data_IF_647042454161
#
_entry.id   IF_647042454161
#
_cell.length_a   1.000
_cell.length_b   1.000
_cell.length_c   1.000
_cell.angle_alpha   90.00
_cell.angle_beta   90.00
_cell.angle_gamma   90.00
#
_symmetry.space_group_name_H-M   'P 1'
#
loop_
_entity.id
_entity.type
_entity.pdbx_description
1 polymer ?
#
# COMPACT_ATOMS: atom_id res chain seq x y z
N UNK A 1 -7.22 -34.95 -15.85
CA UNK A 1 -7.56 -35.12 -14.36
C UNK A 1 -8.10 -33.81 -13.88
N UNK A 2 -9.16 -34.02 -13.00
CA UNK A 2 -9.94 -32.66 -12.66
C UNK A 2 -9.01 -32.38 -11.46
N UNK A 3 -8.63 -30.91 -11.29
CA UNK A 3 -7.90 -30.33 -10.25
C UNK A 3 -8.44 -30.80 -8.84
N UNK A 4 -8.08 -30.70 -8.03
CA UNK A 4 -8.90 -31.53 -6.64
C UNK A 4 -9.33 -29.67 -6.24
N UNK A 5 -10.68 -30.07 -5.55
CA UNK A 5 -12.28 -29.14 -5.54
C UNK A 5 -11.26 -28.81 -4.51
N UNK A 6 -9.88 -28.31 -3.86
CA UNK A 6 -9.88 -27.39 -2.80
C UNK A 6 -10.47 -25.66 -2.79
N UNK A 7 -11.51 -26.37 -1.61
CA UNK A 7 -12.27 -24.99 -1.31
C UNK A 7 -11.60 -24.56 -0.91
N UNK A 8 -12.33 -22.75 -1.15
CA UNK A 8 -11.36 -21.98 -0.63
C UNK A 8 -11.64 -21.51 0.87
N UNK A 9 -10.21 -20.89 1.25
CA UNK A 9 -9.77 -20.89 3.00
C UNK A 9 -10.88 -19.73 3.45
N UNK A 10 -11.36 -19.89 4.59
CA UNK A 10 -11.68 -19.19 5.15
C UNK A 10 -11.48 -18.36 6.35
N UNK A 11 -10.95 -16.89 6.77
CA UNK A 11 -10.60 -16.02 7.02
C UNK A 11 -12.04 -15.06 8.34
N UNK A 12 -12.98 -15.43 7.75
CA UNK A 12 -13.98 -14.49 8.25
C UNK A 12 -13.89 -14.87 9.87
N UNK A 13 -13.86 -15.67 10.70
CA UNK A 13 -13.47 -15.62 12.34
C UNK A 13 -12.05 -15.06 12.67
N UNK A 14 -11.27 -14.78 11.89
CA UNK A 14 -10.18 -14.12 12.56
C UNK A 14 -9.86 -12.92 12.95
N UNK A 15 -8.90 -12.70 13.94
CA UNK A 15 -9.52 -11.46 14.63
C UNK A 15 -8.44 -10.51 14.51
N UNK A 16 -8.43 -9.54 14.72
CA UNK A 16 -7.24 -8.32 14.79
C UNK A 16 -6.20 -8.90 15.46
N UNK A 17 -6.15 -9.11 16.83
CA UNK A 17 -4.97 -9.83 17.55
C UNK A 17 -4.06 -11.12 16.59
N UNK A 18 -4.82 -12.09 15.94
CA UNK A 18 -4.87 -13.24 15.33
C UNK A 18 -4.68 -13.10 14.29
N UNK A 19 -4.61 -11.87 13.53
CA UNK A 19 -4.02 -11.61 12.32
C UNK A 19 -3.11 -10.72 12.21
N UNK A 20 -2.32 -10.14 13.48
CA UNK A 20 -1.44 -9.42 13.39
C UNK A 20 -0.09 -10.21 14.02
N UNK A 21 -0.66 -11.47 15.17
CA UNK A 21 0.02 -12.61 15.34
C UNK A 21 0.71 -13.52 14.14
N UNK A 22 -0.01 -13.64 13.19
CA UNK A 22 -0.16 -14.58 11.71
C UNK A 22 1.49 -13.44 11.37
N UNK A 23 0.53 -12.49 11.08
CA UNK A 23 2.01 -11.58 9.98
C UNK A 23 3.33 -11.48 10.67
N UNK A 24 3.34 -11.56 12.43
CA UNK A 24 4.47 -10.82 13.07
C UNK A 24 5.05 -12.39 12.90
N UNK A 25 4.42 -13.78 12.57
CA UNK A 25 5.27 -14.84 12.96
C UNK A 25 5.95 -15.21 11.41
N UNK A 26 5.64 -14.69 10.29
CA UNK A 26 6.09 -14.45 9.46
C UNK A 26 7.14 -13.58 8.97
N UNK A 27 7.69 -12.71 10.24
CA UNK A 27 9.02 -11.98 9.72
C UNK A 27 9.77 -12.59 9.83
N UNK A 28 10.63 -13.39 10.40
CA UNK A 28 11.40 -14.82 9.84
C UNK A 28 12.08 -15.12 8.93
N UNK A 29 10.65 -15.55 8.59
CA UNK A 29 10.33 -16.13 7.33
C UNK A 29 10.68 -15.29 5.99
N UNK A 30 9.97 -13.46 5.95
CA UNK A 30 10.00 -12.69 5.20
C UNK A 30 11.72 -12.09 4.87
N UNK A 31 12.23 -11.93 6.19
CA UNK A 31 13.56 -12.11 5.95
C UNK A 31 14.93 -12.73 5.25
N UNK A 32 14.25 -14.22 5.55
CA UNK A 32 15.50 -15.26 5.13
C UNK A 32 14.68 -14.73 2.78
N UNK A 33 13.43 -14.48 3.01
CA UNK A 33 13.51 -14.60 1.66
C UNK A 33 13.27 -13.43 0.37
N UNK A 34 13.97 -12.00 1.28
CA UNK A 34 13.65 -10.54 1.17
C UNK A 34 14.57 -10.50 -0.40
N UNK A 35 16.23 -11.14 0.13
CA UNK A 35 16.69 -11.20 -1.24
C UNK A 35 16.52 -11.92 -2.26
N UNK A 36 15.86 -12.86 -2.79
CA UNK A 36 14.95 -13.58 -3.62
C UNK A 36 13.89 -12.71 -3.74
N UNK A 37 13.16 -11.87 -3.08
CA UNK A 37 12.28 -11.18 -3.88
C UNK A 37 13.38 -10.21 -4.65
N UNK A 38 14.20 -9.35 -3.81
CA UNK A 38 14.98 -8.29 -4.60
C UNK A 38 15.65 -8.54 -5.90
N UNK A 39 15.83 -9.82 -5.98
CA UNK A 39 16.66 -10.44 -7.09
C UNK A 39 15.66 -10.71 -8.65
N UNK A 40 14.56 -11.51 -8.32
CA UNK A 40 13.58 -11.62 -8.81
C UNK A 40 12.62 -10.63 -9.59
N UNK A 41 12.68 -9.39 -8.89
CA UNK A 41 12.16 -7.98 -9.00
C UNK A 41 10.69 -8.21 -9.03
N UNK A 42 10.01 -9.46 -7.96
CA UNK A 42 8.52 -9.68 -7.97
C UNK A 42 8.81 -10.50 -6.27
N UNK A 43 7.75 -10.59 -5.65
CA UNK A 43 7.54 -12.25 -4.65
C UNK A 43 8.07 -12.99 -5.41
N UNK A 44 8.84 -13.42 -4.47
CA UNK A 44 8.60 -15.35 -4.97
C UNK A 44 7.47 -16.13 -4.43
N UNK A 45 7.25 -17.11 -5.21
CA UNK A 45 6.04 -18.58 -5.11
C UNK A 45 5.88 -18.91 -3.43
N UNK A 46 7.25 -18.53 -2.78
CA UNK A 46 6.99 -19.24 -1.55
C UNK A 46 6.77 -18.39 -0.63
N UNK A 47 6.79 -16.77 -1.29
CA UNK A 47 6.20 -16.03 -0.50
C UNK A 47 4.81 -15.82 -0.29
N UNK A 48 4.55 -15.53 -1.38
CA UNK A 48 3.02 -15.37 -2.07
C UNK A 48 1.92 -16.45 -1.12
N UNK A 49 2.67 -17.67 -1.36
CA UNK A 49 1.70 -18.54 -0.66
C UNK A 49 1.66 -19.05 0.81
N UNK A 50 2.95 -18.12 1.43
CA UNK A 50 2.67 -18.09 2.79
C UNK A 50 1.56 -16.96 3.04
N UNK A 51 1.54 -15.89 2.25
CA UNK A 51 0.85 -14.70 2.42
C UNK A 51 -0.80 -15.26 2.63
N UNK A 52 -1.41 -16.18 1.49
CA UNK A 52 -2.62 -16.57 1.00
C UNK A 52 -3.06 -17.73 2.06
N UNK A 53 -1.89 -18.55 2.33
CA UNK A 53 -2.23 -19.36 4.05
C UNK A 53 -2.28 -19.02 5.13
N UNK A 54 -2.06 -17.56 5.43
CA UNK A 54 -2.11 -16.99 6.41
C UNK A 54 -3.36 -15.76 6.21
N UNK A 55 -4.21 -15.77 5.30
CA UNK A 55 -4.98 -14.79 4.87
C UNK A 55 -4.98 -13.29 4.69
N UNK A 56 -3.47 -13.29 4.76
CA UNK A 56 -2.93 -11.93 4.82
C UNK A 56 -2.84 -10.89 3.71
N UNK A 57 -3.82 -11.20 2.55
CA UNK A 57 -3.82 -10.51 1.35
C UNK A 57 -5.61 -10.06 2.13
N UNK A 58 -6.12 -10.50 2.40
CA UNK A 58 -7.62 -11.15 2.71
C UNK A 58 -7.86 -10.27 4.09
N UNK A 59 -6.95 -9.39 5.03
CA UNK A 59 -7.27 -8.97 6.14
C UNK A 59 -8.33 -7.95 5.94
N UNK A 60 -8.21 -6.68 5.12
CA UNK A 60 -9.87 -6.17 5.02
C UNK A 60 -10.74 -6.11 3.99
N UNK A 61 -10.48 -7.14 3.46
CA UNK A 61 -11.50 -7.95 2.72
C UNK A 61 -12.87 -8.88 3.51
N UNK A 62 -14.15 -8.21 2.83
CA UNK A 62 -15.84 -8.51 3.74
C UNK A 62 -15.65 -10.10 3.98
N UNK A 63 -16.37 -10.06 5.13
CA UNK A 63 -16.59 -11.54 5.75
C UNK A 63 -17.59 -12.11 4.56
N UNK A 64 -18.25 -11.65 3.95
CA UNK A 64 -19.39 -12.08 3.02
C UNK A 64 -18.52 -12.87 1.69
N UNK A 65 -17.31 -12.64 2.00
CA UNK A 65 -16.79 -13.22 1.00
C UNK A 65 -15.04 -14.05 1.66
N UNK A 66 -15.27 -14.87 2.97
CA UNK A 66 -14.26 -15.38 3.76
C UNK A 66 -13.80 -14.78 4.13
N UNK A 67 -13.21 -13.10 3.83
CA UNK A 67 -12.41 -12.21 4.20
C UNK A 67 -11.81 -12.08 6.07
N UNK A 68 -11.35 -11.28 6.49
CA UNK A 68 -11.13 -10.87 8.06
C UNK A 68 -11.88 -9.44 8.48
N UNK A 69 -12.14 -9.23 7.33
CA UNK A 69 -12.70 -7.35 7.72
C UNK A 69 -12.32 -6.75 8.77
N UNK A 70 -11.07 -6.70 9.16
CA UNK A 70 -10.66 -6.22 10.49
C UNK A 70 -11.02 -4.67 10.46
N UNK A 71 -10.43 -3.94 11.63
CA UNK A 71 -11.03 -2.35 11.74
C UNK A 71 -9.95 -1.75 11.04
N UNK A 72 -10.25 -0.41 10.74
CA UNK A 72 -9.61 0.16 9.71
C UNK A 72 -8.03 0.32 10.39
N UNK A 73 -7.49 0.41 11.58
CA UNK A 73 -6.04 0.06 11.99
C UNK A 73 -5.29 -0.48 11.56
N UNK A 74 -5.94 -1.95 10.85
CA UNK A 74 -5.22 -2.79 10.38
C UNK A 74 -4.46 -2.18 9.04
N UNK A 75 -4.72 -1.58 8.25
CA UNK A 75 -4.62 -0.78 6.84
C UNK A 75 -3.38 -0.34 7.49
N UNK A 76 -2.94 0.08 8.46
CA UNK A 76 -1.62 0.75 8.72
C UNK A 76 -0.43 -0.75 9.81
N UNK A 77 -1.11 -1.27 10.56
CA UNK A 77 -0.57 -2.42 11.53
C UNK A 77 -0.26 -3.65 10.62
N UNK A 78 -0.84 -3.98 10.08
CA UNK A 78 -0.52 -5.71 8.78
C UNK A 78 0.61 -5.30 7.95
N UNK A 79 0.48 -4.35 7.35
CA UNK A 79 1.58 -3.84 6.44
C UNK A 79 3.19 -3.49 7.21
N UNK A 80 2.80 -3.15 8.24
CA UNK A 80 3.98 -2.70 9.40
C UNK A 80 4.91 -3.68 9.45
N UNK A 81 3.81 -4.79 10.32
CA UNK A 81 4.73 -6.01 10.67
C UNK A 81 4.64 -6.53 9.63
N UNK A 82 4.77 -6.63 8.45
CA UNK A 82 5.14 -7.24 6.83
C UNK A 82 6.55 -7.01 6.49
N UNK A 83 6.16 -5.18 6.43
CA UNK A 83 7.38 -4.49 6.09
C UNK A 83 8.72 -5.11 6.92
N UNK A 84 8.44 -5.36 8.62
CA UNK A 84 9.37 -5.46 9.37
C UNK A 84 10.52 -6.82 9.15
N UNK A 85 9.73 -7.72 8.32
CA UNK A 85 10.51 -8.85 7.71
C UNK A 85 10.91 -8.45 6.30
N UNK A 86 10.31 -7.98 5.34
CA UNK A 86 10.92 -7.19 3.96
C UNK A 86 9.42 -5.97 3.48
N UNK A 87 10.66 -4.84 3.34
CA UNK A 87 9.59 -3.92 2.65
C UNK A 87 8.92 -3.61 0.93
N UNK A 88 9.63 -4.89 0.30
CA UNK A 88 8.46 -4.97 -0.84
C UNK A 88 7.47 -6.32 -0.53
N UNK A 89 7.32 -7.24 0.56
CA UNK A 89 6.82 -7.80 0.44
C UNK A 89 5.28 -6.69 1.56
N UNK A 90 5.30 -5.93 2.43
CA UNK A 90 4.55 -5.36 2.93
C UNK A 90 4.08 -4.17 2.22
N UNK A 91 4.94 -3.93 1.29
CA UNK A 91 3.81 -3.02 -0.19
C UNK A 91 3.32 -3.68 -1.22
N UNK A 92 3.56 -5.03 -1.51
CA UNK A 92 2.64 -5.30 -2.06
C UNK A 92 1.38 -6.00 -1.64
N UNK A 93 1.17 -6.19 -0.19
CA UNK A 93 0.04 -6.68 0.36
C UNK A 93 -0.48 -5.54 0.83
N UNK A 94 -0.11 -4.47 1.40
CA UNK A 94 -0.49 -2.85 1.51
C UNK A 94 -1.34 -2.42 0.03
N UNK A 95 -0.72 -2.43 -1.20
CA UNK A 95 -1.47 -2.19 -2.02
C UNK A 95 -2.46 -3.39 -2.80
N UNK A 96 -2.26 -4.37 -2.72
CA UNK A 96 -3.47 -5.45 -3.40
C UNK A 96 -4.46 -5.76 -2.11
N UNK A 97 -4.05 -5.71 -1.37
CA UNK A 97 -5.32 -5.94 0.37
C UNK A 97 -6.67 -4.22 -0.07
N UNK A 98 -5.54 -3.08 0.00
CA UNK A 98 -6.23 -1.91 -0.07
C UNK A 98 -7.28 -2.02 -1.26
N UNK A 99 -7.08 -2.38 -2.24
CA UNK A 99 -7.28 -2.61 -3.65
C UNK A 99 -8.84 -3.58 -3.46
N UNK A 100 -8.93 -4.95 -2.49
CA UNK A 100 -10.18 -5.31 -1.81
C UNK A 100 -10.95 -4.59 -1.26
N UNK A 101 -10.83 -3.47 -0.36
CA UNK A 101 -11.43 -2.48 0.17
C UNK A 101 -12.02 -1.99 -0.51
N UNK A 102 -11.39 -1.52 -1.76
CA UNK A 102 -11.80 -0.54 -3.14
C UNK A 102 -12.70 -1.12 -3.67
N UNK A 103 -12.37 -2.37 -4.12
CA UNK A 103 -13.66 -2.90 -4.79
C UNK A 103 -14.99 -3.02 -4.01
N UNK A 104 -15.54 -3.11 -2.51
CA UNK A 104 -16.37 -2.90 -2.17
C UNK A 104 -17.04 -1.36 -2.41
N UNK A 105 -16.44 -0.55 -3.29
CA UNK A 105 -17.58 0.49 -3.91
C UNK A 105 -18.46 0.05 -5.01
N UNK A 106 -17.73 -0.82 -5.79
CA UNK A 106 -18.53 -1.55 -7.02
C UNK A 106 -19.90 -2.20 -6.68
N UNK A 107 -20.57 -2.47 -7.62
CA UNK A 107 -21.93 -3.16 -7.32
C UNK A 107 -21.90 -4.57 -7.40
N UNK A 108 -22.57 -5.68 -6.66
CA UNK A 108 -22.51 -7.49 -6.45
C UNK A 108 -22.06 -7.97 -7.67
N UNK A 109 -22.45 -7.56 -8.82
CA UNK A 109 -22.10 -8.14 -9.88
C UNK A 109 -20.84 -7.88 -10.04
N UNK A 110 -20.08 -6.80 -10.03
CA UNK A 110 -18.51 -6.76 -10.20
C UNK A 110 -18.13 -7.24 -9.29
N UNK A 111 -18.06 -7.53 -7.84
CA UNK A 111 -17.61 -8.07 -6.76
C UNK A 111 -17.72 -10.00 -6.67
N UNK A 112 -19.00 -10.54 -7.47
CA UNK A 112 -19.02 -11.65 -8.06
C UNK A 112 -18.39 -12.37 -8.77
N UNK A 113 -17.99 -11.86 -9.73
CA UNK A 113 -17.29 -11.74 -11.25
C UNK A 113 -15.70 -11.82 -10.60
N UNK A 114 -15.29 -10.87 -9.40
CA UNK A 114 -14.19 -11.74 -9.04
C UNK A 114 -13.95 -12.34 -7.84
N UNK A 115 -14.99 -12.67 -6.93
CA UNK A 115 -15.03 -13.18 -5.62
C UNK A 115 -15.38 -14.15 -5.85
N UNK A 116 -16.12 -14.37 -6.64
CA UNK A 116 -17.45 -15.30 -6.45
C UNK A 116 -17.08 -16.88 -6.69
N UNK A 117 -15.56 -17.35 -7.61
CA UNK A 117 -15.51 -18.31 -7.92
C UNK A 117 -14.40 -18.75 -7.06
N UNK A 118 -13.01 -17.42 -6.76
CA UNK A 118 -12.24 -17.15 -5.78
C UNK A 118 -12.08 -16.14 -5.25
N UNK A 119 -12.21 -16.34 -4.14
CA UNK A 119 -11.94 -14.79 -3.07
C UNK A 119 -10.39 -14.62 -2.69
N UNK A 120 -9.66 -15.57 -2.94
CA UNK A 120 -8.06 -15.14 -3.32
C UNK A 120 -7.70 -14.20 -4.37
N UNK A 121 -8.54 -14.35 -5.23
CA UNK A 121 -8.53 -13.67 -6.34
C UNK A 121 -7.91 -12.16 -6.01
N UNK A 122 -6.56 -11.18 -6.84
CA UNK A 122 -5.89 -10.35 -6.00
C UNK A 122 -6.08 -9.44 -7.59
N UNK A 123 -6.16 -8.06 -7.07
CA UNK A 123 -6.40 -6.96 -7.70
C UNK A 123 -5.25 -5.72 -7.61
N UNK A 124 -4.46 -5.82 -8.71
CA UNK A 124 -3.06 -4.41 -8.82
C UNK A 124 -4.10 -3.32 -9.38
N UNK A 125 -3.35 -2.44 -9.11
CA UNK A 125 -4.01 -1.17 -9.63
C UNK A 125 -2.84 -0.11 -10.73
N UNK A 126 -3.61 0.72 -11.68
CA UNK A 126 -3.20 1.70 -12.26
C UNK A 126 -3.84 3.24 -11.92
N UNK A 127 -3.95 3.76 -10.84
CA UNK A 127 -4.81 4.74 -10.58
C UNK A 127 -4.65 6.57 -10.99
N UNK A 128 -3.19 6.48 -11.77
CA UNK A 128 -3.05 7.48 -12.35
C UNK A 128 -4.16 7.76 -13.58
N UNK A 129 -5.34 8.46 -13.30
CA UNK A 129 -6.05 8.67 -14.33
C UNK A 129 -5.93 9.47 -16.03
N UNK A 130 -4.57 10.23 -15.73
CA UNK A 130 -4.22 11.14 -16.88
C UNK A 130 -3.51 9.95 -17.65
N UNK A 131 -3.10 8.91 -17.58
CA UNK A 131 -2.31 7.77 -17.95
C UNK A 131 -3.53 6.88 -18.59
N UNK A 132 -5.03 6.69 -18.83
CA UNK A 132 -5.95 6.62 -19.39
C UNK A 132 -7.23 7.37 -19.82
N UNK A 133 -7.50 6.77 -21.26
CA UNK A 133 -8.37 8.21 -21.85
C UNK A 133 -9.33 6.25 -22.44
N UNK A 134 -10.87 7.27 -21.81
CA UNK A 134 -11.97 6.20 -22.59
C UNK A 134 -12.96 6.77 -22.84
N UNK A 135 -13.50 6.54 -24.13
CA UNK A 135 -15.12 7.19 -25.07
C UNK A 135 -15.86 6.30 -24.41
N UNK A 136 -17.28 6.95 -24.26
CA UNK A 136 -18.47 6.59 -23.75
C UNK A 136 -19.16 5.47 -25.12
N UNK A 137 -19.29 4.25 -24.95
CA UNK A 137 -20.32 3.28 -25.75
C UNK A 137 -21.33 2.37 -25.84
N UNK A 138 -22.30 1.82 -26.07
CA UNK A 138 -23.05 1.25 -25.81
C UNK A 138 -23.12 0.51 -24.59
N UNK A 139 -23.27 0.06 -23.61
CA UNK A 139 -23.80 -0.38 -22.50
C UNK A 139 -21.77 -0.39 -21.64
N UNK A 140 -21.15 1.05 -22.13
CA UNK A 140 -20.33 0.45 -21.29
C UNK A 140 -18.90 1.86 -21.68
N UNK A 141 -17.61 1.71 -21.52
CA UNK A 141 -16.38 2.05 -22.24
C UNK A 141 -15.81 1.54 -23.12
N UNK A 142 -14.82 1.92 -24.11
CA UNK A 142 -13.86 2.11 -24.22
C UNK A 142 -12.86 2.30 -23.77
N UNK A 143 -11.51 1.44 -23.52
CA UNK A 143 -10.26 2.36 -22.89
C UNK A 143 -9.15 1.92 -23.28
N UNK A 144 -8.56 3.00 -22.76
CA UNK A 144 -6.62 2.72 -23.64
C UNK A 144 -5.99 3.73 -22.60
N UNK A 145 -4.94 2.74 -22.36
CA UNK A 145 -4.12 3.21 -21.70
C UNK A 145 -2.51 2.18 -21.55
N UNK A 146 -1.67 3.78 -20.71
CA UNK A 146 -0.88 2.87 -20.29
C UNK A 146 0.28 3.83 -19.09
N UNK A 147 -0.52 2.58 -17.81
CA UNK A 147 -0.43 2.58 -16.47
C UNK A 147 1.14 2.64 -15.68
N UNK A 148 2.27 3.14 -15.61
CA UNK A 148 3.09 2.66 -14.52
C UNK A 148 2.80 2.39 -13.08
N UNK A 149 3.72 1.85 -12.33
CA UNK A 149 3.73 1.71 -10.73
C UNK A 149 2.61 0.88 -10.36
N UNK A 150 2.45 -0.10 -11.33
CA UNK A 150 1.17 -1.46 -10.72
C UNK A 150 1.92 -2.90 -10.11
N UNK A 151 1.55 -2.04 -8.68
CA UNK A 151 2.48 -2.58 -7.63
C UNK A 151 1.69 -4.16 -6.99
N UNK A 152 2.67 -5.48 -7.32
CA UNK A 152 2.14 -6.84 -7.36
C UNK A 152 1.72 -7.38 -8.81
N UNK A 153 1.54 -6.71 -9.86
CA UNK A 153 0.46 -7.11 -10.97
C UNK A 153 1.04 -8.37 -11.36
N UNK A 154 2.20 -9.05 -11.22
CA UNK A 154 2.59 -10.09 -11.27
C UNK A 154 2.05 -11.60 -10.56
N UNK A 155 0.93 -11.16 -9.60
CA UNK A 155 0.42 -12.50 -8.90
C UNK A 155 -1.15 -11.39 -8.51
N UNK A 156 -1.44 -10.89 -9.62
CA UNK A 156 -3.06 -10.18 -9.77
C UNK A 156 -3.57 -10.51 -10.91
N UNK A 157 -4.81 -11.14 -10.81
CA UNK A 157 -5.58 -11.78 -12.13
C UNK A 157 -6.41 -10.62 -12.59
N UNK A 158 -6.62 -9.58 -12.20
CA UNK A 158 -7.04 -8.40 -11.99
C UNK A 158 -6.34 -6.69 -12.26
N UNK A 159 -6.88 -6.13 -12.40
CA UNK A 159 -6.40 -4.49 -12.54
C UNK A 159 -7.59 -3.65 -12.42
N UNK A 160 -7.57 -2.54 -11.56
CA UNK A 160 -8.23 -1.44 -11.20
C UNK A 160 -7.59 -0.18 -11.82
N UNK A 161 -8.04 0.16 -13.46
CA UNK A 161 -7.30 0.86 -14.12
C UNK A 161 -7.95 2.40 -14.25
N UNK A 162 -7.34 3.21 -13.46
CA UNK A 162 -8.52 4.91 -13.59
C UNK A 162 -8.00 5.00 -15.22
N UNK A 163 -9.05 5.84 -15.78
CA UNK A 163 -8.85 6.75 -16.89
C UNK A 163 -9.95 8.06 -16.82
N UNK A 164 -9.77 9.07 -17.83
CA UNK A 164 -10.57 10.29 -18.03
C UNK A 164 -11.47 9.59 -19.85
N UNK A 165 -13.08 9.99 -18.60
CA UNK A 165 -13.86 9.78 -20.25
C UNK A 165 -13.70 11.08 -20.85
N UNK A 166 -13.58 10.54 -22.21
CA UNK A 166 -14.06 12.30 -22.98
C UNK A 166 -15.22 12.12 -23.74
N UNK A 167 -15.79 12.99 -24.28
CA UNK A 167 -16.81 13.57 -25.09
C UNK A 167 -16.71 13.09 -26.58
N UNK A 168 -17.41 13.27 -27.34
CA UNK A 168 -17.48 13.03 -28.86
C UNK A 168 -15.93 14.23 -29.41
N UNK A 169 -16.41 15.15 -28.86
CA UNK A 169 -15.69 16.61 -29.44
C UNK A 169 -13.93 16.25 -28.09
N UNK A 170 -14.07 15.22 -27.37
CA UNK A 170 -12.53 14.72 -26.80
C UNK A 170 -12.48 15.54 -25.54
N UNK A 171 -13.63 16.51 -25.10
CA UNK A 171 -13.52 17.00 -23.57
C UNK A 171 -13.80 16.23 -22.40
N UNK A 172 -13.29 15.99 -21.47
CA UNK A 172 -12.97 15.50 -20.19
C UNK A 172 -14.73 15.66 -19.47
N UNK A 173 -15.34 14.74 -19.60
CA UNK A 173 -16.57 14.83 -18.72
C UNK A 173 -17.04 13.85 -17.72
N UNK A 174 -16.14 13.08 -17.24
CA UNK A 174 -15.77 11.88 -15.95
C UNK A 174 -14.58 11.55 -15.75
N UNK A 175 -14.07 11.03 -14.44
CA UNK A 175 -13.13 10.02 -14.03
C UNK A 175 -13.54 8.85 -13.73
N UNK A 176 -13.21 7.23 -14.17
CA UNK A 176 -13.31 6.17 -13.87
C UNK A 176 -12.84 5.15 -13.20
N UNK A 177 -12.67 4.37 -12.58
CA UNK A 177 -11.82 3.31 -12.17
C UNK A 177 -12.73 2.14 -12.67
N UNK A 178 -11.72 1.26 -13.72
CA UNK A 178 -12.10 0.26 -14.18
C UNK A 178 -11.61 -1.02 -13.67
N UNK A 179 -12.81 -2.15 -13.50
CA UNK A 179 -11.87 -3.45 -13.27
C UNK A 179 -11.38 -4.24 -14.50
N UNK A 180 -10.27 -4.70 -14.76
CA UNK A 180 -10.05 -5.07 -16.33
C UNK A 180 -9.28 -6.77 -15.75
N UNK A 181 -9.72 -7.78 -16.06
CA UNK A 181 -8.71 -8.88 -16.30
C UNK A 181 -7.93 -9.14 -16.94
N UNK A 182 -7.49 -10.04 -16.15
CA UNK A 182 -5.50 -9.84 -16.93
C UNK A 182 -5.50 -10.16 -18.51
N UNK A 183 -6.97 -10.85 -19.23
CA UNK A 183 -7.17 -11.24 -20.57
C UNK A 183 -6.74 -10.26 -21.35
N UNK A 184 -7.25 -8.81 -20.56
CA UNK A 184 -7.54 -7.38 -21.26
C UNK A 184 -6.34 -6.77 -21.16
N UNK A 185 -4.96 -6.87 -20.40
CA UNK A 185 -4.19 -5.84 -20.46
C UNK A 185 -2.97 -6.47 -20.92
N UNK A 186 -1.91 -5.94 -21.17
CA UNK A 186 -0.47 -6.46 -20.90
C UNK A 186 0.81 -6.03 -20.11
N UNK A 187 1.41 -6.67 -19.40
CA UNK A 187 2.69 -5.88 -18.46
C UNK A 187 3.60 -6.05 -19.35
N UNK A 188 4.56 -5.15 -18.99
CA UNK A 188 5.57 -4.70 -19.52
C UNK A 188 6.68 -4.85 -18.39
N UNK A 189 7.59 -5.84 -19.01
CA UNK A 189 9.04 -6.14 -17.66
C UNK A 189 9.69 -5.07 -17.78
N UNK A 190 9.70 -4.01 -17.28
CA UNK A 190 10.37 -2.38 -17.35
C UNK A 190 10.67 -2.18 -16.05
N UNK A 191 10.26 -3.39 -14.78
CA UNK A 191 10.99 -3.26 -13.49
C UNK A 191 12.21 -3.13 -13.08
N UNK A 192 13.06 -2.16 -13.10
CA UNK A 192 14.64 -2.31 -12.89
C UNK A 192 14.51 -1.15 -12.32
N UNK A 193 15.42 -1.05 -10.86
CA UNK A 193 15.35 0.11 -9.79
C UNK A 193 16.14 -0.42 -8.90
N UNK A 194 16.14 0.94 -8.55
CA UNK A 194 17.18 1.08 -7.17
C UNK A 194 16.91 0.46 -5.81
N UNK A 195 15.84 0.16 -5.41
CA UNK A 195 15.33 -0.33 -4.41
C UNK A 195 13.65 -0.62 -4.93
N UNK A 196 12.97 -1.05 -3.74
CA UNK A 196 11.28 -1.64 -3.98
C UNK A 196 11.70 -3.01 -5.10
N UNK A 197 12.21 -3.60 -5.37
CA UNK A 197 12.58 -4.50 -6.78
C UNK A 197 11.55 -5.49 -6.66
N UNK A 198 11.62 -5.98 -5.20
CA UNK A 198 10.73 -7.27 -4.81
C UNK A 198 9.08 -6.70 -4.85
N UNK A 199 8.69 -5.31 -5.19
CA UNK A 199 7.23 -5.42 -5.56
C UNK A 199 6.93 -5.33 -7.07
N UNK A 200 8.15 -5.37 -8.46
CA UNK A 200 7.37 -6.19 -9.32
C UNK A 200 6.55 -4.71 -10.03
N UNK A 201 6.30 -3.37 -9.28
CA UNK A 201 5.91 -2.61 -10.09
C UNK A 201 5.71 -2.07 -11.39
N UNK A 202 5.18 -2.60 -12.30
CA UNK A 202 5.92 -3.19 -13.48
C UNK A 202 4.64 -2.13 -14.46
N UNK A 203 4.92 -1.57 -15.49
CA UNK A 203 3.79 -1.32 -16.55
C UNK A 203 2.69 -2.08 -17.36
N UNK A 204 1.84 -1.56 -17.05
CA UNK A 204 0.18 -1.83 -17.59
C UNK A 204 -0.03 -1.18 -18.71
N UNK A 205 -0.30 -1.83 -19.96
CA UNK A 205 -1.20 -1.04 -21.05
C UNK A 205 -2.53 -2.02 -21.16
N UNK A 206 -3.29 -1.64 -22.01
CA UNK A 206 -4.56 -2.11 -22.62
C UNK A 206 -4.78 -1.05 -23.88
N UNK A 207 -5.37 -1.67 -25.01
CA UNK A 207 -5.71 -0.79 -26.24
C UNK A 207 -6.85 -1.24 -26.58
N UNK A 208 -7.76 -0.05 -26.58
CA UNK A 208 -9.13 -0.19 -26.72
C UNK A 208 -9.95 -1.51 -26.36
N UNK A 209 -9.85 -1.58 -24.92
CA UNK A 209 -10.92 -2.80 -25.01
C UNK A 209 -12.04 -2.14 -24.17
N UNK A 210 -13.33 -2.93 -24.03
CA UNK A 210 -14.37 -2.44 -24.09
C UNK A 210 -14.16 -3.10 -22.46
N UNK A 211 -15.22 -2.20 -21.67
CA UNK A 211 -15.06 -2.56 -19.95
C UNK A 211 -17.31 -1.98 -20.10
N UNK A 212 -17.36 -2.97 -19.84
CA UNK A 212 -19.41 -2.83 -19.23
C UNK A 212 -19.25 -1.95 -18.29
N UNK A 213 -20.38 -0.97 -18.03
CA UNK A 213 -20.77 -0.09 -17.59
C UNK A 213 -20.93 -0.57 -15.36
N UNK A 214 -21.27 -1.60 -15.20
CA UNK A 214 -20.91 -2.38 -14.11
C UNK A 214 -19.28 -2.26 -13.43
N UNK A 215 -18.29 -2.41 -14.04
CA UNK A 215 -17.12 -2.37 -13.92
C UNK A 215 -16.59 -1.66 -13.96
N UNK A 216 -17.15 -0.19 -14.73
CA UNK A 216 -16.45 1.47 -14.64
C UNK A 216 -17.22 2.22 -13.51
N UNK A 217 -16.54 2.25 -12.38
CA UNK A 217 -17.53 3.03 -11.81
C UNK A 217 -17.04 4.22 -11.70
N UNK A 218 -17.81 5.31 -11.97
CA UNK A 218 -17.56 7.02 -12.06
C UNK A 218 -17.00 7.03 -10.35
N UNK A 219 -16.07 8.68 -10.44
CA UNK A 219 -15.67 8.67 -9.59
C UNK A 219 -15.92 10.15 -9.16
N UNK A 220 -16.79 10.38 -9.47
CA UNK A 220 -17.54 11.87 -9.74
C UNK A 220 -17.32 12.38 -7.56
N UNK A 221 -16.39 12.10 -7.29
CA UNK A 221 -16.26 12.46 -5.37
C UNK A 221 -17.25 14.04 -5.19
N UNK A 222 -16.71 14.63 -6.32
CA UNK A 222 -16.93 16.43 -6.13
C UNK A 222 -19.19 16.11 -6.24
N UNK A 223 -19.28 15.42 -6.49
CA UNK A 223 -20.94 15.45 -6.55
C UNK A 223 -21.39 15.20 -4.97
N UNK A 224 -21.84 15.33 -4.09
CA UNK A 224 -22.81 15.51 -2.75
C UNK A 224 -23.40 13.94 -3.00
N UNK A 225 -24.24 14.09 -3.94
CA UNK A 225 -25.20 12.83 -4.31
C UNK A 225 -24.85 11.86 -4.85
N UNK A 226 -23.36 11.89 -4.72
CA UNK A 226 -22.57 10.35 -5.32
C UNK A 226 -22.70 9.51 -4.15
N UNK A 227 -23.29 7.99 -4.77
CA UNK A 227 -23.38 7.20 -3.48
C UNK A 227 -22.88 6.12 -4.30
N UNK A 228 -21.59 5.30 -3.93
CA UNK A 228 -20.97 3.93 -4.54
C UNK A 228 -22.24 2.66 -4.57
N UNK A 229 -22.46 2.33 -5.34
CA UNK A 229 -23.56 0.90 -5.18
C UNK A 229 -23.23 0.13 -4.46
N UNK A 230 -21.77 -0.15 -4.28
CA UNK A 230 -21.56 -1.34 -3.32
C UNK A 230 -21.12 -1.15 -1.54
N UNK A 231 -21.63 0.06 -1.68
CA UNK A 231 -21.71 0.53 -0.03
C UNK A 231 -23.04 0.34 0.48
N UNK A 232 -23.87 0.03 0.01
CA UNK A 232 -25.13 -0.56 0.44
C UNK A 232 -25.35 -2.26 1.36
N UNK A 233 -24.06 -2.62 0.20
CA UNK A 233 -24.00 -4.30 0.48
C UNK A 233 -23.11 -4.47 1.81
N UNK A 234 -22.49 -3.33 2.37
CA UNK A 234 -21.31 -4.11 3.57
C UNK A 234 -22.07 -2.52 4.53
N UNK A 235 -22.21 -3.37 5.68
CA UNK A 235 -22.07 -2.82 7.36
C UNK A 235 -21.38 -2.16 7.61
N UNK A 236 -19.99 -2.21 7.49
CA UNK A 236 -18.95 -1.99 8.32
C UNK A 236 -18.43 -0.52 7.64
N UNK A 237 -18.65 0.40 8.70
CA UNK A 237 -18.27 1.91 8.49
C UNK A 237 -17.03 2.51 7.75
N UNK A 238 -16.48 1.20 7.94
CA UNK A 238 -14.93 1.15 7.39
C UNK A 238 -14.82 0.86 5.74
N UNK A 239 -15.87 0.35 4.68
CA UNK A 239 -15.77 0.81 3.94
C UNK A 239 -16.47 2.24 3.08
N UNK A 240 -16.81 2.93 4.01
CA UNK A 240 -16.96 4.45 3.89
C UNK A 240 -16.20 5.40 3.76
N UNK A 241 -14.68 5.04 4.54
CA UNK A 241 -13.87 6.19 5.33
C UNK A 241 -12.91 6.18 3.17
N UNK A 242 -13.08 7.85 3.03
CA UNK A 242 -12.55 8.22 1.79
C UNK A 242 -10.80 7.72 1.63
N UNK A 243 -10.99 6.76 0.56
CA UNK A 243 -9.50 6.29 0.61
C UNK A 243 -8.25 7.15 0.07
N UNK A 244 -8.88 8.84 -0.48
CA UNK A 244 -8.07 9.76 -1.28
C UNK A 244 -7.11 10.47 0.10
N UNK A 245 -7.40 9.85 1.06
CA UNK A 245 -6.95 11.25 2.37
C UNK A 245 -5.89 10.13 3.12
N UNK A 246 -6.50 8.93 3.00
CA UNK A 246 -5.58 7.81 3.56
C UNK A 246 -4.66 7.01 2.94
N UNK A 247 -4.70 6.69 1.88
CA UNK A 247 -4.52 5.90 0.62
C UNK A 247 -2.79 5.40 0.93
N UNK A 248 -1.87 6.75 1.45
CA UNK A 248 -0.61 6.63 1.92
C UNK A 248 -0.42 5.70 2.75
N UNK A 249 -1.22 5.78 3.99
CA UNK A 249 -1.00 5.16 5.27
C UNK A 249 -0.62 4.05 5.38
N UNK A 250 -1.23 2.69 4.36
CA UNK A 250 -0.85 1.45 4.08
C UNK A 250 0.75 1.10 3.92
N UNK A 251 0.86 1.85 2.79
CA UNK A 251 2.42 1.69 2.11
C UNK A 251 3.38 2.56 3.43
N UNK A 252 3.32 3.05 3.89
CA UNK A 252 3.71 4.05 5.01
C UNK A 252 4.13 2.97 5.98
N UNK A 253 2.79 2.31 6.33
CA UNK A 253 3.10 1.34 7.51
C UNK A 253 4.36 0.31 6.96
N UNK A 254 4.64 -0.12 5.51
CA UNK A 254 5.38 -1.40 4.97
C UNK A 254 6.86 -0.46 5.42
N UNK A 255 6.94 0.93 5.36
CA UNK A 255 7.72 2.00 5.26
C UNK A 255 8.49 1.95 6.72
N UNK A 256 7.38 2.07 7.91
CA UNK A 256 8.07 2.22 8.96
C UNK A 256 8.26 1.05 9.63
N UNK A 257 7.55 0.03 9.20
CA UNK A 257 8.20 -1.42 9.11
C UNK A 257 9.81 -1.88 9.19
N UNK A 258 9.68 -1.49 7.83
CA UNK A 258 11.54 -1.71 7.21
C UNK A 258 12.40 -0.66 8.04
N UNK A 259 11.89 0.71 8.36
CA UNK A 259 12.94 1.58 8.83
C UNK A 259 13.54 0.32 10.48
N UNK A 260 12.11 0.25 11.41
CA UNK A 260 12.12 -1.25 12.55
C UNK A 260 13.09 -1.97 12.36
N UNK A 261 13.00 -2.64 10.88
CA UNK A 261 14.11 -3.64 10.95
C UNK A 261 15.29 -2.89 10.66
N UNK A 262 14.92 -2.02 10.23
CA UNK A 262 16.80 -1.34 10.34
C UNK A 262 17.63 -0.82 11.54
N UNK A 263 16.53 -0.25 12.45
CA UNK A 263 16.76 -0.37 13.98
C UNK A 263 17.37 -1.50 14.80
N UNK A 264 16.39 -2.80 14.55
CA UNK A 264 16.90 -3.91 14.73
C UNK A 264 18.02 -4.10 14.62
N UNK A 265 18.58 -4.64 13.28
CA UNK A 265 19.51 -5.17 13.14
C UNK A 265 20.76 -4.19 13.74
N UNK A 266 20.70 -3.07 13.19
CA UNK A 266 21.93 -1.58 13.40
C UNK A 266 21.96 -2.29 15.40
N UNK A 267 20.43 -1.86 15.86
CA UNK A 267 21.42 -2.40 17.62
C UNK A 267 21.61 -3.33 17.64
N UNK A 268 21.44 -4.84 17.35
CA UNK A 268 21.96 -5.75 17.30
C UNK A 268 23.87 -6.41 16.49
N UNK A 269 23.85 -5.54 15.71
CA UNK A 269 25.22 -5.37 14.70
C UNK A 269 26.54 -4.20 16.08
N UNK A 270 25.58 -3.49 16.50
CA UNK A 270 26.40 -2.54 17.75
C UNK A 270 27.05 -3.06 19.00
N UNK A 271 25.57 -4.41 19.10
CA UNK A 271 26.36 -5.08 20.73
C UNK A 271 27.03 -5.53 20.28
N UNK A 272 27.65 -6.44 19.38
CA UNK A 272 28.50 -7.52 19.33
C UNK A 272 29.93 -6.35 18.45
N UNK A 273 29.82 -5.19 17.67
CA UNK A 273 31.29 -4.91 17.40
C UNK A 273 31.99 -4.10 17.70
N UNK A 274 33.23 -3.89 17.51
CA UNK A 274 34.06 -3.44 18.58
C UNK A 274 34.76 -2.52 16.66
N UNK A 275 35.57 -0.98 17.59
CA UNK A 275 36.23 -0.47 16.51
C UNK A 275 37.75 -0.86 15.79
N UNK A 276 38.16 -1.15 14.77
CA UNK A 276 38.97 -1.73 13.93
C UNK A 276 40.44 -1.21 14.96
N UNK A 277 40.57 -0.15 15.06
CA UNK A 277 41.66 0.58 15.44
C UNK A 277 41.94 0.94 16.88
N UNK A 278 40.94 0.82 17.57
CA UNK A 278 40.72 0.91 19.66
C UNK A 278 40.74 -0.41 20.16
N UNK A 279 39.68 -1.05 19.38
CA UNK A 279 39.23 -2.36 20.04
C UNK A 279 38.11 -2.24 21.22
N UNK A 280 37.57 -1.00 20.89
CA UNK A 280 36.25 -0.13 21.55
C UNK A 280 35.34 -0.44 21.26
N UNK A 281 34.31 -1.30 21.92
CA UNK A 281 33.26 -2.04 22.24
C UNK A 281 32.04 -0.59 21.38
N UNK A 282 31.43 -0.92 20.19
CA UNK A 282 30.85 0.36 19.72
C UNK A 282 29.17 0.87 20.87
N UNK A 283 29.20 -0.14 21.17
CA UNK A 283 27.70 0.49 21.99
C UNK A 283 28.12 0.87 23.42
N UNK A 284 29.57 1.42 23.79
CA UNK A 284 29.96 2.02 25.09
C UNK A 284 29.80 3.34 24.16
N UNK A 285 30.23 3.67 23.32
CA UNK A 285 30.07 5.02 22.52
C UNK A 285 28.71 5.81 22.71
N UNK A 286 28.63 7.35 23.45
CA UNK A 286 27.44 8.02 23.58
C UNK A 286 26.95 8.46 22.42
N UNK A 287 27.77 9.01 21.59
CA UNK A 287 27.29 9.00 20.36
C UNK A 287 26.29 8.21 19.45
N UNK A 288 27.22 6.81 19.76
CA UNK A 288 26.20 5.33 19.04
C UNK A 288 24.66 5.23 20.03
N UNK A 289 24.99 5.83 21.33
CA UNK A 289 23.61 5.40 21.71
C UNK A 289 22.51 6.68 21.69
N UNK A 290 23.08 7.78 21.39
CA UNK A 290 22.36 8.62 20.93
C UNK A 290 21.55 8.82 19.67
N UNK A 291 22.44 8.05 18.82
CA UNK A 291 21.53 8.00 17.32
C UNK A 291 20.64 7.04 17.13
N UNK A 292 20.83 5.87 18.18
CA UNK A 292 20.02 4.89 18.50
C UNK A 292 18.57 5.60 19.03
N UNK A 293 18.90 5.94 19.97
CA UNK A 293 17.75 6.50 20.53
C UNK A 293 16.94 7.62 19.68
N UNK A 294 17.69 8.54 18.82
CA UNK A 294 17.13 9.15 17.90
C UNK A 294 16.11 8.79 17.09
N UNK A 295 17.04 7.90 16.36
CA UNK A 295 16.67 6.64 15.24
C UNK A 295 14.80 6.27 15.53
N UNK A 296 15.35 5.37 17.10
CA UNK A 296 13.95 4.84 17.50
C UNK A 296 12.87 6.00 17.73
N UNK A 297 12.78 7.16 18.42
CA UNK A 297 12.16 8.29 18.70
C UNK A 297 11.10 8.44 17.67
N UNK A 298 11.86 8.58 16.12
CA UNK A 298 11.42 9.05 15.04
C UNK A 298 10.80 7.51 14.63
N UNK A 299 11.01 6.57 14.46
CA UNK A 299 9.85 5.84 14.01
C UNK A 299 8.64 5.40 14.97
N UNK A 300 9.11 5.41 16.10
CA UNK A 300 7.54 5.55 17.06
C UNK A 300 6.56 6.70 17.04
N UNK A 301 7.13 8.42 16.76
CA UNK A 301 6.53 8.99 16.47
C UNK A 301 5.64 8.91 15.26
N UNK A 302 6.39 8.46 14.20
CA UNK A 302 5.61 7.91 13.01
C UNK A 302 4.63 6.97 12.97
N UNK A 303 5.22 5.65 13.87
CA UNK A 303 3.89 4.95 14.09
C UNK A 303 2.92 6.06 14.94
N UNK A 304 2.98 6.35 15.63
CA UNK A 304 2.17 7.11 16.74
C UNK A 304 1.03 7.89 15.73
N UNK A 305 1.87 8.86 14.66
CA UNK A 305 0.83 9.37 14.48
C UNK A 305 -0.37 8.97 12.98
N UNK A 306 0.60 7.67 12.07
CA UNK A 306 -0.53 7.12 11.37
C UNK A 306 -1.42 6.39 11.83
N UNK A 307 -0.96 5.67 12.75
CA UNK A 307 -1.94 4.86 13.55
C UNK A 307 -3.08 5.70 13.57
N UNK A 308 -3.09 6.60 14.89
CA UNK A 308 -3.62 7.30 15.53
C UNK A 308 -4.42 7.94 13.99
N UNK A 309 -4.04 8.35 12.85
CA UNK A 309 -5.43 8.89 11.51
C UNK A 309 -5.93 8.05 11.51
N UNK A 310 -5.65 6.81 11.32
CA UNK A 310 -6.37 5.31 10.90
C UNK A 310 -7.55 5.35 11.95
N UNK A 311 -6.82 4.98 13.45
CA UNK A 311 -7.93 5.03 15.01
C UNK A 311 -9.01 6.29 14.50
N UNK A 312 -8.78 7.54 14.82
CA UNK A 312 -9.68 8.37 14.49
C UNK A 312 -10.61 8.87 13.04
N UNK A 313 -9.98 7.87 12.10
CA UNK A 313 -11.20 8.26 10.92
C UNK A 313 -12.30 6.46 11.09
N UNK A 314 -11.89 5.78 11.62
CA UNK A 314 -12.46 4.54 11.51
C UNK A 314 -13.20 5.07 12.67
N UNK A 315 -12.62 5.42 13.75
CA UNK A 315 -14.31 5.88 15.04
C UNK A 315 -15.16 6.77 14.62
N UNK A 316 -14.65 7.97 13.98
CA UNK A 316 -15.42 9.32 13.09
C UNK A 316 -16.48 8.16 12.23
N UNK A 317 -15.92 7.67 11.11
CA UNK A 317 -17.26 7.12 10.72
C UNK A 317 -18.34 5.81 11.21
N UNK A 318 -17.65 4.75 12.30
CA UNK A 318 -18.48 4.19 13.03
C UNK A 318 -19.43 4.88 13.89
N UNK A 319 -19.26 6.40 14.13
CA UNK A 319 -20.42 6.87 14.97
C UNK A 319 -21.42 7.64 13.40
N UNK A 320 -21.37 7.52 13.00
CA UNK A 320 -21.93 8.11 11.59
C UNK A 320 -21.31 9.71 10.64
N UNK A 321 -20.16 9.89 11.49
CA UNK A 321 -19.63 11.31 11.52
C UNK A 321 -18.30 11.11 9.75
N UNK A 322 -18.52 12.65 9.42
CA UNK A 322 -17.61 12.73 7.90
C UNK A 322 -16.42 13.43 8.37
N UNK A 323 -15.31 13.00 7.61
CA UNK A 323 -13.93 13.87 7.94
C UNK A 323 -13.94 15.23 7.30
N UNK A 324 -13.37 16.12 8.26
CA UNK A 324 -13.38 17.64 7.45
C UNK A 324 -12.49 17.68 6.27
N UNK A 325 -12.36 18.97 5.42
CA UNK A 325 -10.95 18.76 4.76
C UNK A 325 -9.67 19.45 5.79
N UNK A 326 -9.58 20.13 7.05
CA UNK A 326 -8.62 19.89 7.46
C UNK A 326 -8.12 18.65 8.00
N UNK A 327 -8.99 17.99 8.57
CA UNK A 327 -8.63 16.29 8.75
C UNK A 327 -7.65 15.58 7.53
N UNK A 328 -8.22 15.47 6.69
CA UNK A 328 -8.12 15.00 5.22
C UNK A 328 -6.56 15.36 5.32
N UNK A 329 -6.39 16.76 5.26
CA UNK A 329 -5.04 17.50 4.63
C UNK A 329 -4.44 16.92 5.67
N UNK A 330 -4.41 17.04 6.76
CA UNK A 330 -4.08 16.45 8.12
C UNK A 330 -3.17 15.20 8.03
N UNK A 331 -4.11 14.73 7.56
CA UNK A 331 -3.69 12.93 7.46
C UNK A 331 -2.64 12.73 6.27
N UNK A 332 -2.72 13.46 5.03
CA UNK A 332 -1.85 13.49 3.96
C UNK A 332 -0.81 13.91 4.52
N UNK A 333 -0.51 15.41 5.11
CA UNK A 333 0.77 16.15 5.87
C UNK A 333 1.47 15.33 6.48
N UNK A 334 0.80 14.26 7.76
CA UNK A 334 1.21 13.36 8.58
C UNK A 334 2.12 12.48 7.85
N UNK A 335 1.34 11.75 6.95
CA UNK A 335 2.18 10.64 6.02
C UNK A 335 2.83 11.38 5.17
N UNK A 336 3.30 12.05 4.72
CA UNK A 336 4.52 12.70 3.78
C UNK A 336 5.80 13.28 5.08
N UNK A 337 4.91 13.71 5.95
CA UNK A 337 6.21 14.64 7.09
C UNK A 337 6.72 13.08 7.79
N UNK A 338 6.30 11.71 8.29
CA UNK A 338 6.12 10.74 8.79
C UNK A 338 7.43 9.85 7.83
N UNK A 339 7.52 9.83 6.52
CA UNK A 339 8.13 9.22 5.33
C UNK A 339 9.53 9.92 5.23
N UNK A 340 9.33 11.63 5.47
CA UNK A 340 10.91 11.84 6.12
C UNK A 340 11.79 11.84 6.86
N UNK A 341 10.61 11.62 8.01
CA UNK A 341 11.59 11.41 9.49
C UNK A 341 12.18 9.51 9.50
N UNK A 342 11.15 9.03 8.71
CA UNK A 342 11.59 7.34 8.53
C UNK A 342 13.00 7.41 7.68
N UNK A 343 12.90 8.24 6.66
CA UNK A 343 14.07 8.07 5.78
C UNK A 343 15.39 8.57 6.70
N UNK A 344 14.82 9.99 7.34
CA UNK A 344 16.50 10.30 8.82
C UNK A 344 16.75 9.19 9.58
N UNK A 345 15.46 8.53 9.67
CA UNK A 345 16.46 6.89 10.78
C UNK A 345 16.50 5.94 9.80
N UNK A 346 16.83 5.63 8.99
CA UNK A 346 16.96 4.97 8.36
C UNK A 346 18.50 5.38 8.11
N UNK A 347 19.11 6.57 7.32
CA UNK A 347 20.51 7.60 6.82
C UNK A 347 20.85 7.16 8.06
N UNK A 348 21.01 7.51 8.93
CA UNK A 348 21.31 7.61 10.64
C UNK A 348 21.89 5.96 11.24
N UNK A 349 21.05 4.82 10.89
CA UNK A 349 21.43 3.83 11.05
C UNK A 349 22.17 3.15 10.04
N UNK A 350 21.99 3.59 9.01
CA UNK A 350 22.95 2.92 7.74
C UNK A 350 24.02 3.20 7.85
N UNK A 351 24.77 5.09 8.16
CA UNK A 351 25.67 5.42 8.40
C UNK A 351 26.61 4.90 9.62
N UNK A 352 26.26 3.82 10.51
CA UNK A 352 26.43 3.05 11.89
C UNK A 352 27.14 2.11 11.11
N UNK A 353 26.59 1.67 10.07
CA UNK A 353 27.19 0.09 9.25
C UNK A 353 28.53 0.18 8.81
N UNK A 354 28.81 2.11 8.47
CA UNK A 354 30.19 1.90 7.88
C UNK A 354 30.76 1.41 6.69
N UNK A 355 31.98 1.07 6.00
CA UNK A 355 31.57 0.78 4.57
C UNK A 355 31.35 -1.07 4.71
N UNK A 356 30.89 -1.74 5.38
CA UNK A 356 30.16 -2.92 5.51
C UNK A 356 29.04 -2.90 5.23
N UNK A 357 28.24 -1.81 5.27
CA UNK A 357 27.04 -1.78 4.35
C UNK A 357 26.91 -1.45 3.14
N UNK A 358 27.73 -1.40 2.47
CA UNK A 358 27.61 -1.28 0.85
C UNK A 358 27.64 -2.69 0.27
N UNK A 359 28.37 -3.17 1.00
CA UNK A 359 28.18 -4.92 0.26
C UNK A 359 26.58 -5.43 0.26
N UNK A 360 26.63 -6.21 -1.17
CA UNK A 360 25.33 -6.58 -1.58
C UNK A 360 24.46 -7.80 -0.66
N UNK A 361 25.62 -8.21 0.53
CA UNK A 361 25.19 -9.00 1.36
C UNK A 361 24.33 -8.80 2.59
N UNK A 362 24.43 -7.24 2.70
CA UNK A 362 24.10 -6.48 3.63
C UNK A 362 22.85 -6.24 3.34
N UNK A 363 22.09 -6.72 4.65
CA UNK A 363 20.58 -6.12 5.08
C UNK A 363 20.16 -4.99 4.91
N UNK A 364 21.47 -4.29 5.65
CA UNK A 364 20.99 -2.75 5.63
C UNK A 364 21.29 -1.72 4.60
N UNK A 365 22.06 -2.88 3.37
CA UNK A 365 22.18 -1.77 2.17
C UNK A 365 20.52 -1.63 1.76
N UNK A 366 19.93 -2.96 1.64
CA UNK A 366 18.71 -3.07 1.04
C UNK A 366 17.33 -2.20 1.56
N UNK A 367 17.69 -2.48 2.67
CA UNK A 367 16.60 -1.76 3.63
C UNK A 367 16.63 -0.12 3.37
N UNK A 368 17.94 0.14 3.12
CA UNK A 368 18.55 1.58 2.69
C UNK A 368 17.90 1.83 1.02
N UNK A 369 18.28 0.95 0.43
CA UNK A 369 17.92 1.15 -0.99
C UNK A 369 16.28 1.64 -1.17
N UNK A 370 15.88 0.24 -0.41
CA UNK A 370 13.78 0.37 -0.46
C UNK A 370 13.66 1.36 0.41
N UNK A 371 13.92 2.45 1.01
CA UNK A 371 13.42 3.40 2.36
C UNK A 371 13.68 4.22 1.41
N UNK A 372 14.71 4.73 0.71
CA UNK A 372 14.85 5.73 -0.80
C UNK A 372 13.93 5.86 -2.01
N UNK A 373 13.87 4.48 -2.35
CA UNK A 373 13.26 4.43 -3.08
C UNK A 373 11.58 4.25 -3.00
N UNK A 374 11.29 3.88 -2.47
CA UNK A 374 9.87 4.27 -1.34
C UNK A 374 9.33 5.79 -1.46
N UNK A 375 10.48 6.29 -0.67
CA UNK A 375 10.03 7.53 -0.51
C UNK A 375 9.96 8.60 -1.74
N UNK A 376 10.30 8.18 -2.84
CA UNK A 376 9.60 8.98 -4.22
C UNK A 376 8.07 8.52 -4.72
N UNK A 377 7.72 7.89 -3.67
CA UNK A 377 5.99 7.87 -4.31
C UNK A 377 5.50 9.43 -4.03
N UNK A 378 4.12 9.75 -4.55
CA UNK A 378 3.71 11.27 -4.48
C UNK A 378 2.91 11.61 -3.64
N UNK A 379 2.88 9.94 -2.37
CA UNK A 379 1.66 10.38 -1.26
C UNK A 379 3.26 10.80 -0.21
N UNK A 380 4.55 10.55 -0.57
CA UNK A 380 4.83 11.19 0.22
C UNK A 380 5.49 12.19 -0.51
N UNK A 381 5.35 13.13 -0.78
CA UNK A 381 6.14 14.30 -1.19
C UNK A 381 5.67 15.42 -0.28
N UNK A 382 6.66 15.85 0.30
CA UNK A 382 6.29 16.82 1.21
C UNK A 382 5.67 18.17 0.76
N UNK A 383 6.22 18.57 -0.67
CA UNK A 383 5.94 19.89 -1.21
C UNK A 383 4.41 19.65 -1.53
N UNK A 384 4.08 18.55 -2.37
CA UNK A 384 2.47 18.29 -2.71
C UNK A 384 1.67 17.69 -1.25
N UNK A 385 1.83 17.11 0.02
CA UNK A 385 0.90 16.80 0.71
C UNK A 385 1.15 18.28 1.85
N UNK A 386 2.26 19.00 2.06
CA UNK A 386 1.64 20.15 2.85
C UNK A 386 1.77 21.20 2.69
N UNK A 387 2.02 21.64 1.64
CA UNK A 387 1.13 22.89 1.30
C UNK A 387 0.15 22.80 1.35
N UNK A 388 -1.06 22.07 0.62
CA UNK A 388 -2.18 22.58 0.79
C UNK A 388 -2.87 22.67 2.30
N UNK A 389 -2.49 22.09 3.21
CA UNK A 389 -2.82 22.21 4.75
C UNK A 389 -2.55 23.28 5.24
N UNK A 390 -0.83 23.48 4.64
CA UNK A 390 -0.63 24.88 5.54
C UNK A 390 -2.05 26.01 4.69
N UNK A 391 -1.72 26.09 3.19
CA UNK A 391 -2.76 26.55 2.71
C UNK A 391 -4.22 27.28 3.26
N UNK A 392 -4.71 26.16 3.85
CA UNK A 392 -6.08 26.04 4.61
C UNK A 392 -5.94 26.44 5.49
N UNK A 393 -4.53 26.61 6.80
CA UNK A 393 -4.20 27.02 8.17
C UNK A 393 -4.50 28.93 8.25
N UNK A 394 -3.88 28.93 6.39
CA UNK A 394 -3.70 30.81 6.57
C UNK A 394 -4.70 31.25 5.86
N UNK A 395 -5.57 30.75 5.97
CA UNK A 395 -7.30 31.11 5.56
C UNK A 395 -7.36 30.64 4.03
N UNK A 396 -6.76 30.23 3.45
CA UNK A 396 -6.86 29.57 1.68
C UNK A 396 -8.55 28.62 1.59
N UNK A 397 -8.42 28.94 0.67
CA UNK A 397 -9.57 27.58 0.12
C UNK A 397 -8.57 26.92 -0.38
N UNK A 398 -8.95 25.55 -0.18
CA UNK A 398 -8.64 24.15 -0.97
C UNK A 398 -9.64 23.16 -1.72
N UNK A 399 -9.74 23.26 -3.01
CA UNK A 399 -10.45 22.66 -3.60
C UNK A 399 -9.25 21.53 -5.12
N UNK A 400 -9.88 20.70 -4.37
CA UNK A 400 -9.36 19.05 -5.25
C UNK A 400 -10.79 18.14 -5.66
N UNK A 401 -10.71 18.01 -6.94
CA UNK A 401 -11.57 16.81 -7.55
C UNK A 401 -11.30 15.44 -6.71
N UNK A 402 -10.46 15.06 -5.95
CA UNK A 402 -9.84 13.79 -5.28
C UNK A 402 -9.83 13.98 -3.76
N UNK A 403 -10.14 14.78 -3.23
CA UNK A 403 -10.36 15.06 -1.79
C UNK A 403 -11.44 14.68 -0.87
#
# INVERSE_FOLDING_TARGET
MNAPDIKPLDFSSVDYDEALDRARALIPFLRQHADANDKATKLVPEVVRALHENGLFRYIQPKIWGGMELDFVSYFDIPEMLGRGDAATGWVVANLASHHRGLCLWPLKTQEEIWGNDPDTLIASGIAYAQGSATLVEGGIELTGKWGFSSGVDHSEWEQLACVVKDAEGKPIDWRMCQVPQSQFTVINDWQTLGMRGTGSRTVTCQKIFVPDYRALSMHIANPKHEFPGLKLHSNSMFKIPTASLGGHCIAGAMTGNAQAALELTTEMVKLRSTNYTGAKMRDFQTVQLRIGMAGAKIDAVRTWLRNDCLEAHNLYRIGGKLTIEAKLRYKRNCAMGMKLLVEAVDTLFEMSGAMGIYDNSPLQRIYRDQHAAAGHFSFSTDAQLTPWAQVQLGGEFKSPTL
#
